data_IF_972441662736
#
_entry.id   IF_972441662736
#
_cell.length_a   1.000
_cell.length_b   1.000
_cell.length_c   1.000
_cell.angle_alpha   90.00
_cell.angle_beta   90.00
_cell.angle_gamma   90.00
#
_symmetry.space_group_name_H-M   'P 1'
#
loop_
_entity.id
_entity.type
_entity.pdbx_description
1 polymer ?
#
# COMPACT_ATOMS: atom_id res chain seq x y z
N UNK A 1 -0.37 -10.21 -1.26
CA UNK A 1 0.63 -8.60 -2.06
C UNK A 1 -0.02 -8.60 -3.35
N UNK A 2 0.07 -9.37 -3.67
CA UNK A 2 -0.72 -8.58 -5.57
C UNK A 2 -2.04 -8.37 -5.91
N UNK A 3 -2.64 -9.39 -4.56
CA UNK A 3 -3.98 -9.68 -4.44
C UNK A 3 -5.19 -8.27 -4.43
N UNK A 4 -4.21 -7.98 -2.33
CA UNK A 4 -4.58 -6.49 -2.34
C UNK A 4 -4.27 -5.32 -3.19
N UNK A 5 -3.19 -5.01 -3.89
CA UNK A 5 -3.40 -4.24 -4.60
C UNK A 5 -4.05 -4.16 -5.86
N UNK A 6 -4.29 -5.07 -6.87
CA UNK A 6 -5.06 -5.49 -8.00
C UNK A 6 -6.48 -5.20 -7.15
N UNK A 7 -6.92 -5.74 -6.25
CA UNK A 7 -8.30 -5.15 -5.85
C UNK A 7 -8.52 -3.72 -5.44
N UNK A 8 -7.74 -3.44 -4.50
CA UNK A 8 -7.81 -2.03 -4.70
C UNK A 8 -7.42 -0.89 -5.31
N UNK A 9 -6.93 -0.74 -6.41
CA UNK A 9 -6.73 -0.48 -7.95
C UNK A 9 -7.79 -0.43 -7.98
N UNK A 10 -8.34 -1.85 -8.55
CA UNK A 10 -9.08 -1.81 -9.28
C UNK A 10 -10.71 -1.29 -9.19
N UNK A 11 -11.26 -1.56 -7.86
CA UNK A 11 -12.14 -0.78 -6.85
C UNK A 11 -12.40 0.43 -7.33
N UNK A 12 -10.68 1.39 -6.77
CA UNK A 12 -10.78 2.20 -6.27
C UNK A 12 -10.84 3.11 -8.41
N UNK A 13 -10.74 2.53 -9.15
CA UNK A 13 -10.95 3.08 -11.02
C UNK A 13 -12.36 3.01 -11.06
N UNK A 14 -12.70 1.73 -11.15
CA UNK A 14 -13.91 1.20 -11.77
C UNK A 14 -14.78 0.87 -10.93
N UNK A 15 -14.83 0.74 -9.28
CA UNK A 15 -15.79 0.57 -8.49
C UNK A 15 -16.25 -0.96 -8.68
N UNK A 16 -15.23 -1.68 -9.06
CA UNK A 16 -15.47 -3.52 -9.05
C UNK A 16 -13.96 -3.87 -9.03
N UNK A 17 -13.86 -5.48 -8.59
CA UNK A 17 -12.70 -6.26 -8.32
C UNK A 17 -12.56 -7.11 -9.56
N UNK A 18 -11.45 -8.21 -9.09
CA UNK A 18 -10.87 -8.48 -9.94
C UNK A 18 -12.00 -9.81 -10.76
N UNK A 19 -13.32 -9.98 -9.89
CA UNK A 19 -14.19 -10.72 -10.36
C UNK A 19 -14.74 -9.92 -11.73
N UNK A 20 -14.71 -8.97 -11.43
CA UNK A 20 -15.19 -8.44 -13.23
C UNK A 20 -14.23 -8.44 -14.20
N UNK A 21 -12.94 -8.33 -14.24
CA UNK A 21 -11.60 -7.98 -15.05
C UNK A 21 -10.97 -9.29 -15.21
N UNK A 22 -11.43 -10.28 -14.17
CA UNK A 22 -9.94 -11.65 -14.82
C UNK A 22 -10.76 -12.56 -13.29
N UNK A 23 -11.86 -12.80 -13.65
CA UNK A 23 -12.37 -13.91 -12.19
C UNK A 23 -11.52 -14.97 -12.10
N UNK A 24 -10.49 -15.44 -13.33
CA UNK A 24 -10.01 -17.10 -13.18
C UNK A 24 -9.03 -16.96 -12.77
N UNK A 25 -8.54 -15.60 -11.77
CA UNK A 25 -7.23 -15.11 -11.09
C UNK A 25 -7.69 -15.16 -9.98
N UNK A 26 -9.01 -15.05 -9.44
CA UNK A 26 -9.26 -15.24 -8.08
C UNK A 26 -9.22 -16.64 -7.63
N UNK A 27 -9.42 -17.58 -8.30
CA UNK A 27 -9.58 -19.02 -8.19
C UNK A 27 -10.29 -19.60 -6.96
N UNK A 28 -12.29 -18.83 -7.32
CA UNK A 28 -13.27 -19.41 -6.16
C UNK A 28 -12.57 -18.37 -4.99
N UNK A 29 -11.59 -17.68 -4.78
CA UNK A 29 -11.42 -16.58 -3.41
C UNK A 29 -12.51 -15.86 -3.38
N UNK A 30 -12.72 -15.49 -2.01
CA UNK A 30 -14.05 -14.67 -1.74
C UNK A 30 -13.67 -12.82 -2.20
N UNK A 31 -14.60 -11.97 -2.88
CA UNK A 31 -14.28 -10.91 -2.86
C UNK A 31 -14.24 -9.74 -1.73
N UNK A 32 -13.49 -9.13 -1.65
CA UNK A 32 -12.60 -8.10 -0.95
C UNK A 32 -13.75 -7.80 -0.07
N UNK A 33 -13.64 -7.47 1.32
CA UNK A 33 -14.91 -6.67 2.12
C UNK A 33 -14.57 -4.94 2.08
N UNK A 34 -15.74 -4.10 1.39
CA UNK A 34 -15.90 -2.96 1.42
C UNK A 34 -15.03 -1.80 0.76
N UNK A 35 -14.88 -2.83 -0.62
CA UNK A 35 -14.12 -2.08 -1.97
C UNK A 35 -15.07 -0.87 -2.52
N UNK A 36 -15.01 0.28 -2.16
CA UNK A 36 -15.51 1.32 -3.41
C UNK A 36 -14.97 1.72 -4.73
N UNK A 37 -15.87 2.58 -5.39
CA UNK A 37 -14.97 3.37 -6.23
C UNK A 37 -14.79 4.59 -5.63
N UNK A 38 -13.29 5.00 -5.87
CA UNK A 38 -13.21 6.67 -5.67
C UNK A 38 -13.06 7.61 -5.86
N UNK A 39 -13.67 8.59 -5.74
CA UNK A 39 -13.55 9.96 -6.10
C UNK A 39 -12.06 10.66 -6.22
N UNK A 40 -12.01 10.13 -7.67
CA UNK A 40 -11.02 10.41 -8.34
C UNK A 40 -11.04 11.22 -9.47
N UNK A 41 -10.10 12.34 -9.61
CA UNK A 41 -10.11 13.32 -10.67
C UNK A 41 -9.35 12.14 -12.11
N UNK A 42 -9.98 12.87 -13.35
CA UNK A 42 -9.92 11.98 -14.81
C UNK A 42 -8.05 11.69 -15.03
N UNK A 43 -7.03 12.73 -14.36
CA UNK A 43 -5.74 11.93 -14.78
C UNK A 43 -5.58 10.52 -13.55
N UNK A 44 -5.70 10.61 -12.29
CA UNK A 44 -5.66 10.00 -11.00
C UNK A 44 -6.34 8.86 -11.23
N UNK A 45 -7.32 8.86 -11.97
CA UNK A 45 -8.43 7.82 -12.17
C UNK A 45 -7.87 6.51 -13.68
N UNK A 46 -6.99 7.42 -14.31
CA UNK A 46 -6.46 7.04 -15.40
C UNK A 46 -4.94 5.76 -14.62
N UNK A 47 -4.45 7.06 -14.38
CA UNK A 47 -3.29 6.36 -13.28
C UNK A 47 -3.14 5.00 -12.46
N UNK A 48 -4.03 5.19 -12.04
CA UNK A 48 -4.43 4.14 -10.74
C UNK A 48 -5.62 2.93 -11.80
N UNK A 49 -5.76 3.22 -12.56
CA UNK A 49 -6.04 1.95 -13.52
C UNK A 49 -4.91 0.95 -14.13
N UNK A 50 -4.34 1.97 -14.90
CA UNK A 50 -3.00 1.68 -15.46
C UNK A 50 -2.44 0.74 -14.44
N UNK A 51 -2.10 0.87 -13.46
CA UNK A 51 -1.69 0.03 -12.33
C UNK A 51 -2.36 -1.30 -11.59
N UNK A 52 -3.30 -1.18 -11.51
CA UNK A 52 -4.73 -1.72 -11.64
C UNK A 52 -3.94 -3.07 -12.56
N UNK A 53 -4.40 -2.61 -13.92
CA UNK A 53 -3.95 -4.07 -15.43
C UNK A 53 -2.37 -4.57 -15.21
N UNK A 54 -1.46 -4.08 -14.15
CA UNK A 54 -0.06 -3.81 -14.10
C UNK A 54 -0.32 -5.57 -13.32
N UNK A 55 -0.73 -5.20 -11.79
CA UNK A 55 -1.02 -5.90 -11.12
C UNK A 55 -2.10 -7.16 -11.45
N UNK A 56 -2.93 -7.13 -12.02
CA UNK A 56 -3.49 -8.30 -12.88
C UNK A 56 -2.54 -8.79 -13.77
N UNK A 57 -1.77 -8.55 -14.50
CA UNK A 57 -0.72 -8.79 -15.32
C UNK A 57 0.38 -9.82 -14.60
N UNK A 58 0.67 -9.20 -13.61
CA UNK A 58 1.31 -9.79 -12.13
C UNK A 58 0.98 -11.52 -11.93
N UNK A 59 -0.31 -11.56 -11.29
CA UNK A 59 -1.28 -12.30 -11.01
C UNK A 59 -0.89 -13.57 -11.83
N UNK A 60 -1.41 -13.01 -13.28
CA UNK A 60 -1.24 -13.47 -14.39
C UNK A 60 0.48 -15.14 -14.40
N UNK A 61 1.52 -13.97 -14.08
CA UNK A 61 2.77 -14.29 -14.54
C UNK A 61 3.36 -15.13 -13.61
N UNK A 62 2.97 -14.85 -12.60
CA UNK A 62 3.11 -15.15 -10.78
C UNK A 62 2.94 -16.97 -10.95
N UNK A 63 1.36 -16.73 -11.09
CA UNK A 63 0.27 -18.08 -11.19
C UNK A 63 0.53 -19.15 -12.43
N UNK A 64 1.38 -18.75 -13.60
CA UNK A 64 2.38 -19.44 -14.23
C UNK A 64 3.51 -19.84 -13.87
N UNK A 65 4.06 -19.39 -13.23
CA UNK A 65 5.77 -19.84 -12.44
C UNK A 65 5.58 -21.09 -11.34
N UNK A 66 4.71 -20.06 -10.22
CA UNK A 66 4.42 -21.36 -9.03
C UNK A 66 3.09 -22.10 -8.79
N UNK A 67 2.83 -22.54 -8.28
CA UNK A 67 1.91 -23.45 -7.89
C UNK A 67 0.92 -21.90 -6.77
N UNK A 68 -0.04 -21.42 -7.76
CA UNK A 68 -0.48 -19.96 -6.48
C UNK A 68 -1.47 -20.72 -5.42
N UNK A 69 -2.11 -19.48 -5.09
CA UNK A 69 -2.99 -20.15 -3.94
C UNK A 69 -4.59 -19.05 -4.67
N UNK A 70 -5.73 -19.35 -4.12
CA UNK A 70 -7.24 -18.77 -4.39
C UNK A 70 -6.49 -17.52 -3.35
N UNK A 71 -7.33 -16.29 -3.92
CA UNK A 71 -7.66 -15.26 -3.41
C UNK A 71 -7.75 -15.23 -1.83
N UNK A 72 -7.23 -14.61 -1.09
CA UNK A 72 -7.69 -14.32 0.52
C UNK A 72 -8.83 -13.83 0.44
N UNK A 73 -9.16 -13.90 1.54
CA UNK A 73 -10.08 -12.65 1.85
C UNK A 73 -9.43 -11.72 2.27
N UNK A 74 -9.48 -10.44 1.68
CA UNK A 74 -9.26 -8.94 2.15
C UNK A 74 -10.12 -8.05 2.46
N UNK A 75 -9.79 -6.93 3.36
CA UNK A 75 -10.76 -6.18 3.87
C UNK A 75 -10.29 -4.56 3.40
N UNK A 76 -10.72 -3.70 2.37
CA UNK A 76 -10.47 -2.68 1.61
C UNK A 76 -11.32 -1.58 2.21
N UNK A 77 -12.04 -2.25 3.21
CA UNK A 77 -13.32 -0.95 3.78
C UNK A 77 -12.63 0.53 4.42
N UNK A 78 -13.07 1.68 4.31
CA UNK A 78 -12.65 3.12 4.86
C UNK A 78 -12.58 2.26 6.56
N UNK A 79 -13.24 1.67 7.43
CA UNK A 79 -13.36 0.88 8.33
C UNK A 79 -11.46 0.61 8.92
N UNK A 80 -11.17 -0.39 7.96
CA UNK A 80 -9.89 -0.75 7.98
C UNK A 80 -9.05 0.27 7.89
N UNK A 81 -9.14 0.30 7.05
CA UNK A 81 -8.40 1.72 6.49
C UNK A 81 -7.99 2.69 8.13
N UNK A 82 -9.00 3.24 8.22
CA UNK A 82 -9.27 3.72 9.41
C UNK A 82 -8.74 3.43 11.13
N UNK A 83 -8.72 2.13 10.91
CA UNK A 83 -8.03 1.18 12.32
C UNK A 83 -6.76 1.04 11.49
N UNK A 84 -6.19 1.16 10.71
CA UNK A 84 -5.14 0.82 10.63
C UNK A 84 -3.99 1.96 10.88
N UNK A 85 -4.95 3.57 10.25
CA UNK A 85 -3.92 4.57 10.81
C UNK A 85 -4.40 4.74 12.24
N UNK A 86 -4.53 3.77 12.96
CA UNK A 86 -5.16 4.33 14.52
C UNK A 86 -4.24 5.22 15.19
N UNK A 87 -2.87 5.55 15.18
CA UNK A 87 -1.85 6.04 15.89
C UNK A 87 -2.33 7.49 15.41
N UNK A 88 -2.31 7.79 13.92
CA UNK A 88 -2.80 9.40 13.54
C UNK A 88 -4.23 9.56 13.66
N UNK A 89 -4.83 8.66 14.64
CA UNK A 89 -6.53 9.16 14.82
C UNK A 89 -6.84 10.29 15.39
N UNK A 90 -5.85 11.01 16.24
CA UNK A 90 -6.16 12.46 16.99
C UNK A 90 -6.25 13.61 15.80
N UNK A 91 -5.56 13.25 14.86
CA UNK A 91 -5.56 14.79 13.73
C UNK A 91 -6.21 13.85 12.61
N UNK A 92 -7.67 13.01 12.84
CA UNK A 92 -8.04 12.81 11.38
C UNK A 92 -9.13 12.23 11.98
N UNK A 93 -9.87 13.68 11.87
CA UNK A 93 -11.32 13.46 12.49
C UNK A 93 -12.34 14.03 11.23
N UNK A 94 -12.84 13.75 10.31
CA UNK A 94 -13.71 12.24 10.21
C UNK A 94 -12.46 11.13 9.98
N UNK A 95 -12.96 9.81 10.68
CA UNK A 95 -12.05 8.83 9.94
C UNK A 95 -11.59 8.58 9.28
N UNK A 96 -9.94 8.31 9.00
CA UNK A 96 -9.62 8.36 7.12
C UNK A 96 -10.30 7.29 6.36
N UNK A 97 -10.96 8.55 5.45
CA UNK A 97 -11.73 7.40 4.03
C UNK A 97 -10.58 7.27 3.14
N UNK A 98 -10.01 6.43 2.90
CA UNK A 98 -9.36 6.18 1.08
C UNK A 98 -10.22 6.88 -0.05
N UNK A 99 -11.31 6.66 0.21
CA UNK A 99 -12.10 6.51 -1.17
C UNK A 99 -12.67 8.07 -1.41
N UNK A 100 -12.48 8.98 -0.14
CA UNK A 100 -13.49 10.23 -0.12
C UNK A 100 -12.78 11.70 -1.76
N UNK A 101 -11.79 11.20 -1.74
CA UNK A 101 -10.80 11.82 -2.81
C UNK A 101 -9.41 11.50 -3.28
N UNK A 102 -9.08 12.12 -4.51
CA UNK A 102 -7.62 11.42 -4.75
C UNK A 102 -6.67 11.83 -4.09
N UNK A 103 -6.41 12.82 -3.40
CA UNK A 103 -4.98 12.81 -2.46
C UNK A 103 -5.28 11.64 -1.63
N UNK A 104 -6.58 11.73 -0.38
CA UNK A 104 -6.65 10.39 0.29
C UNK A 104 -6.33 9.29 -0.41
N UNK A 105 -6.96 8.60 -1.54
CA UNK A 105 -6.35 7.49 -2.32
C UNK A 105 -5.22 7.07 -2.58
N UNK A 106 -4.40 8.41 -2.88
CA UNK A 106 -3.12 8.59 -3.62
C UNK A 106 -2.20 7.89 -1.85
N UNK A 107 -2.81 8.67 -0.84
CA UNK A 107 -2.28 8.39 0.42
C UNK A 107 -1.98 6.86 0.77
N UNK A 108 -3.65 6.17 0.92
CA UNK A 108 -4.08 4.79 0.93
C UNK A 108 -2.92 4.32 0.05
N UNK A 109 -3.14 4.43 -0.97
CA UNK A 109 -2.02 3.96 -2.57
C UNK A 109 -0.43 3.95 -1.92
N UNK A 110 -0.22 4.58 -1.73
CA UNK A 110 1.11 4.84 -0.99
C UNK A 110 1.50 3.96 0.35
N UNK A 111 0.35 4.01 0.85
CA UNK A 111 0.54 2.72 2.29
C UNK A 111 0.74 1.61 1.88
N UNK A 112 -0.23 1.16 0.71
CA UNK A 112 -0.21 -0.51 0.43
C UNK A 112 1.44 -1.10 -0.41
N UNK A 113 2.41 -0.40 -1.06
CA UNK A 113 3.12 -1.19 -2.01
C UNK A 113 4.31 -0.86 -1.74
N UNK A 114 4.59 -0.48 -0.29
CA UNK A 114 6.19 -0.91 -0.05
C UNK A 114 6.31 -1.98 0.31
N UNK A 115 5.37 -2.89 0.67
CA UNK A 115 4.90 -4.29 1.24
C UNK A 115 5.51 -5.23 -0.25
N UNK A 116 5.81 -5.04 -1.22
CA UNK A 116 6.54 -5.75 -2.07
C UNK A 116 8.10 -5.54 -2.03
N UNK A 117 8.69 -7.39 -1.58
CA UNK A 117 9.73 -7.58 -1.67
C UNK A 117 10.82 -7.08 -2.26
N UNK A 118 11.63 -6.33 -1.83
CA UNK A 118 12.63 -5.26 -2.32
C UNK A 118 13.80 -6.74 -2.83
N UNK A 119 13.53 -6.84 -4.32
CA UNK A 119 14.44 -7.86 -4.95
C UNK A 119 13.75 -8.55 -6.71
N UNK A 120 12.84 -8.27 -6.69
CA UNK A 120 12.09 -8.60 -7.86
C UNK A 120 11.67 -7.35 -8.60
N UNK A 121 10.96 -6.34 -8.50
CA UNK A 121 10.28 -5.19 -9.28
C UNK A 121 10.61 -3.90 -9.23
N UNK A 122 11.69 -3.62 -10.81
CA UNK A 122 12.02 -2.12 -10.61
C UNK A 122 10.46 -1.29 -11.40
N UNK A 123 9.26 -2.05 -11.52
CA UNK A 123 8.82 -1.54 -11.75
C UNK A 123 7.54 -0.96 -10.70
N UNK A 124 7.74 -1.68 -9.29
CA UNK A 124 7.00 -0.88 -8.09
C UNK A 124 7.60 0.01 -7.58
N UNK A 125 8.44 0.35 -7.38
CA UNK A 125 9.48 1.38 -7.49
C UNK A 125 8.85 2.82 -8.39
N UNK A 126 8.62 2.34 -8.75
CA UNK A 126 8.40 3.25 -10.20
C UNK A 126 6.97 3.54 -10.06
N UNK A 127 5.88 3.00 -9.62
CA UNK A 127 4.56 3.43 -9.04
C UNK A 127 4.90 4.21 -8.00
N UNK A 128 5.32 4.11 -7.08
CA UNK A 128 5.71 5.11 -5.37
C UNK A 128 6.68 6.53 -5.82
N UNK A 129 7.23 6.57 -7.11
CA UNK A 129 7.46 7.90 -7.49
C UNK A 129 6.07 8.61 -8.41
N UNK A 130 6.05 8.03 -8.92
CA UNK A 130 4.49 8.12 -9.34
C UNK A 130 3.55 8.71 -8.64
N UNK A 131 3.20 8.34 -7.32
CA UNK A 131 2.01 8.20 -7.02
C UNK A 131 2.80 9.43 -5.76
N UNK A 132 3.68 9.93 -5.28
CA UNK A 132 4.90 10.86 -4.64
C UNK A 132 4.95 11.80 -5.13
N UNK A 133 5.16 12.00 -6.73
CA UNK A 133 5.01 13.27 -7.36
C UNK A 133 3.56 13.58 -7.64
N UNK A 134 2.84 12.73 -7.74
CA UNK A 134 1.22 13.40 -7.79
C UNK A 134 0.77 13.59 -6.59
N UNK A 135 1.50 13.14 -5.26
CA UNK A 135 1.18 13.83 -4.07
C UNK A 135 1.33 15.55 -4.15
N UNK A 136 2.87 15.33 -4.24
CA UNK A 136 3.93 16.96 -3.92
C UNK A 136 3.33 18.28 -5.10
N UNK A 137 2.66 17.48 -6.52
CA UNK A 137 2.57 18.87 -7.16
C UNK A 137 0.88 19.43 -6.71
N UNK A 138 0.47 18.76 -5.31
CA UNK A 138 -0.82 19.09 -5.16
C UNK A 138 -1.21 20.20 -3.83
N UNK A 139 -2.25 21.36 -4.09
CA UNK A 139 -2.18 22.42 -2.94
C UNK A 139 -2.25 21.66 -1.43
N UNK A 140 -1.74 22.72 -0.62
CA UNK A 140 -1.00 22.03 0.61
C UNK A 140 -1.93 21.24 2.03
N UNK A 141 -3.51 21.17 1.42
CA UNK A 141 -4.31 21.08 2.42
C UNK A 141 -4.43 19.70 2.26
N UNK A 142 -4.93 18.79 3.09
CA UNK A 142 -5.44 17.48 2.85
C UNK A 142 -7.22 17.44 3.54
N UNK A 143 -7.92 18.08 2.62
CA UNK A 143 -9.67 17.87 2.95
C UNK A 143 -9.85 16.69 3.70
N UNK A 144 -10.94 16.11 4.36
CA UNK A 144 -11.29 17.16 5.61
C UNK A 144 -10.24 17.26 6.42
N UNK A 145 -9.38 17.16 6.56
CA UNK A 145 -8.39 17.39 8.02
C UNK A 145 -7.61 18.72 7.58
N UNK A 146 -7.49 19.08 8.61
CA UNK A 146 -6.99 20.66 9.18
C UNK A 146 -5.33 20.53 8.85
N UNK A 147 -4.58 19.91 8.13
CA UNK A 147 -3.23 19.32 8.41
C UNK A 147 -2.82 19.61 7.14
N UNK A 148 -1.64 19.77 6.91
CA UNK A 148 -0.97 19.71 5.40
C UNK A 148 -0.49 18.22 4.73
N UNK A 149 -0.47 17.90 3.49
CA UNK A 149 0.03 16.75 2.57
C UNK A 149 1.26 16.58 3.34
N UNK A 150 2.67 17.86 3.61
CA UNK A 150 3.91 17.35 4.24
C UNK A 150 3.55 16.46 5.59
N UNK A 151 2.55 17.38 6.32
CA UNK A 151 2.29 16.83 7.94
C UNK A 151 1.52 15.69 7.66
N UNK A 152 0.65 14.94 6.53
CA UNK A 152 0.56 13.86 6.77
C UNK A 152 1.26 12.51 6.02
N UNK A 153 2.36 13.16 5.21
CA UNK A 153 3.30 12.39 4.47
C UNK A 153 3.97 11.79 5.95
N UNK A 154 4.80 12.64 7.16
CA UNK A 154 5.31 12.50 8.24
C UNK A 154 4.71 11.52 9.28
N UNK A 155 3.23 11.89 8.95
CA UNK A 155 2.44 10.98 10.16
C UNK A 155 2.18 9.42 9.50
N UNK A 156 2.27 9.06 8.20
CA UNK A 156 1.95 8.28 7.82
C UNK A 156 3.65 7.23 7.65
N UNK A 157 4.52 7.99 7.69
CA UNK A 157 6.09 7.66 7.86
C UNK A 157 6.59 7.07 9.08
N UNK A 158 5.85 8.38 10.00
CA UNK A 158 6.08 7.83 11.74
C UNK A 158 5.22 6.20 11.99
N UNK A 159 3.96 6.26 11.66
CA UNK A 159 2.87 4.92 12.02
C UNK A 159 3.78 4.01 11.21
N UNK A 160 4.39 3.77 10.29
CA UNK A 160 4.95 3.16 9.43
C UNK A 160 6.23 2.14 10.57
N UNK A 161 6.90 3.29 10.99
CA UNK A 161 8.47 3.14 11.51
C UNK A 161 7.67 2.09 13.07
N UNK A 162 6.27 2.92 13.59
CA UNK A 162 5.78 2.50 14.97
C UNK A 162 5.35 0.67 14.80
N UNK A 163 4.89 0.18 13.73
CA UNK A 163 4.22 -0.80 13.19
C UNK A 163 4.89 -1.63 12.23
N UNK A 164 6.15 -1.32 11.69
CA UNK A 164 6.96 -2.03 11.03
C UNK A 164 8.50 -2.83 12.13
N UNK A 165 8.54 -1.83 13.08
CA UNK A 165 9.77 -2.40 14.25
C UNK A 165 11.03 -2.31 13.35
N UNK A 166 11.21 -1.62 12.62
CA UNK A 166 12.70 -1.16 11.84
C UNK A 166 12.97 -2.05 10.34
N UNK A 167 12.77 -1.12 9.21
CA UNK A 167 13.35 -0.38 8.30
C UNK A 167 12.97 0.43 7.90
N UNK A 168 12.87 1.89 8.00
CA UNK A 168 12.82 3.25 7.03
C UNK A 168 13.64 4.33 7.17
N UNK A 169 14.76 4.22 6.63
CA UNK A 169 15.45 5.20 6.23
C UNK A 169 14.59 6.32 5.10
N UNK A 170 15.23 7.40 5.97
CA UNK A 170 14.63 8.83 5.05
C UNK A 170 13.09 8.56 3.76
N UNK A 171 12.54 8.47 3.74
CA UNK A 171 11.28 8.03 2.73
C UNK A 171 11.04 9.54 2.46
N UNK A 172 11.23 10.34 2.42
CA UNK A 172 11.43 12.08 2.35
C UNK A 172 12.06 12.21 0.47
N UNK A 173 11.22 12.34 0.10
CA UNK A 173 11.70 12.56 -1.63
C UNK A 173 12.66 13.71 -1.16
N UNK A 174 12.54 14.69 -0.16
CA UNK A 174 13.44 16.26 0.12
C UNK A 174 14.17 15.35 1.34
N UNK A 175 15.71 15.01 0.89
CA UNK A 175 17.12 14.81 1.74
C UNK A 175 17.87 16.02 2.04
N UNK A 176 18.92 16.30 2.55
CA UNK A 176 19.74 17.13 3.10
C UNK A 176 20.55 16.83 1.83
N UNK A 177 21.19 17.52 0.89
CA UNK A 177 21.75 17.39 -0.25
C UNK A 177 22.94 15.98 -0.25
N UNK A 178 23.65 15.89 1.00
CA UNK A 178 24.65 14.80 1.41
C UNK A 178 23.73 13.30 1.56
N UNK A 179 22.79 13.42 1.38
CA UNK A 179 21.89 12.30 1.95
C UNK A 179 21.17 12.07 0.69
N UNK A 180 20.93 12.71 -0.19
CA UNK A 180 20.57 13.00 -1.58
C UNK A 180 21.03 11.61 -2.86
N UNK A 181 21.02 12.03 -3.92
CA UNK A 181 21.19 11.19 -5.09
C UNK A 181 22.86 11.60 -5.51
N UNK A 182 23.39 10.07 -5.29
CA UNK A 182 24.96 10.69 -5.06
C UNK A 182 25.48 11.61 -4.44
N UNK A 183 25.13 12.43 -3.25
CA UNK A 183 25.22 13.55 -2.97
C UNK A 183 24.64 14.87 -3.48
N UNK A 184 24.37 14.80 -5.24
CA UNK A 184 24.74 15.82 -5.84
C UNK A 184 22.92 16.24 -5.88
N UNK A 185 21.82 16.02 -5.73
CA UNK A 185 20.57 16.29 -5.69
C UNK A 185 19.88 15.87 -4.27
N UNK A 186 19.50 16.87 -3.84
CA UNK A 186 18.58 17.06 -2.06
C UNK A 186 17.46 15.68 -2.65
N UNK A 187 16.47 16.24 -4.11
CA UNK A 187 15.22 15.37 -4.32
C UNK A 187 15.74 13.59 -4.83
N UNK A 188 14.79 12.68 -4.49
CA UNK A 188 14.83 11.27 -4.99
C UNK A 188 13.84 11.39 -6.15
N UNK A 189 13.40 10.70 -6.87
CA UNK A 189 12.21 9.77 -7.58
C UNK A 189 11.67 9.02 -6.33
N UNK A 190 12.50 7.76 -5.89
CA UNK A 190 11.97 6.32 -5.06
C UNK A 190 12.77 6.91 -3.62
N UNK A 191 12.40 5.97 -2.90
CA UNK A 191 13.05 6.24 -1.22
C UNK A 191 13.84 4.75 -1.41
N UNK A 192 14.99 5.28 -1.57
CA UNK A 192 16.07 4.83 -1.21
C UNK A 192 17.13 5.07 -0.35
N UNK A 193 18.23 4.39 -0.29
CA UNK A 193 19.55 4.91 0.82
C UNK A 193 20.32 5.52 -0.03
N UNK A 194 21.76 6.56 0.41
CA UNK A 194 22.75 7.33 -0.74
C UNK A 194 23.22 6.93 -2.03
N UNK A 195 22.72 5.26 -1.93
CA UNK A 195 22.98 4.40 -3.29
C UNK A 195 22.43 3.89 -3.63
N UNK A 196 21.09 4.05 -3.85
CA UNK A 196 19.67 3.71 -4.25
C UNK A 196 19.62 2.42 -3.56
N UNK A 197 19.48 1.70 -2.61
CA UNK A 197 19.97 0.13 -2.08
C UNK A 197 18.75 0.12 -1.26
N UNK A 198 17.52 -0.58 -1.56
CA UNK A 198 16.27 -0.90 -0.79
C UNK A 198 16.34 -1.52 0.84
N UNK A 199 15.87 -0.54 1.40
CA UNK A 199 16.30 -1.52 2.81
C UNK A 199 15.01 -2.91 2.63
N UNK A 200 15.86 -3.94 2.77
CA UNK A 200 15.13 -5.29 2.92
C UNK A 200 14.58 -5.55 3.88
N UNK A 201 13.19 -5.42 3.71
CA UNK A 201 11.59 -5.83 4.39
C UNK A 201 11.68 -7.16 4.85
N UNK A 202 11.60 -7.93 5.65
CA UNK A 202 11.63 -8.76 6.30
C UNK A 202 9.95 -9.10 5.60
N UNK A 203 9.84 -10.74 5.81
CA UNK A 203 8.19 -11.05 6.03
C UNK A 203 7.73 -10.87 7.44
N UNK A 204 7.89 -10.76 8.53
CA UNK A 204 7.46 -10.16 9.61
C UNK A 204 7.07 -8.94 9.76
N UNK A 205 7.82 -7.94 9.15
CA UNK A 205 7.42 -6.56 8.95
C UNK A 205 6.25 -6.29 8.24
N UNK A 206 6.42 -6.93 7.31
CA UNK A 206 5.29 -6.93 5.79
C UNK A 206 3.69 -7.56 6.86
N UNK A 207 4.01 -8.88 7.45
CA UNK A 207 2.87 -9.35 7.70
C UNK A 207 2.07 -8.37 9.24
N UNK A 208 3.20 -7.59 9.86
CA UNK A 208 2.50 -6.84 10.88
C UNK A 208 2.37 -5.56 10.55
N UNK A 209 2.23 -5.13 8.97
CA UNK A 209 1.71 -3.79 8.61
C UNK A 209 0.34 -4.23 8.22
N UNK A 210 0.72 -5.47 6.99
CA UNK A 210 -0.56 -5.82 6.45
C UNK A 210 -2.01 -6.42 7.13
N UNK A 211 -1.32 -6.32 8.43
CA UNK A 211 -2.34 -7.19 9.56
C UNK A 211 -2.79 -5.79 10.57
N UNK A 212 -2.55 -4.74 10.32
CA UNK A 212 -2.20 -3.32 11.26
C UNK A 212 -2.14 -3.61 12.44
N UNK A 213 -2.07 -5.13 13.19
CA UNK A 213 -1.76 -5.01 14.61
C UNK A 213 -0.10 -4.73 15.03
N UNK A 214 0.81 -4.37 14.18
CA UNK A 214 2.47 -4.78 14.68
C UNK A 214 2.29 -6.28 14.99
N UNK A 215 1.78 -7.04 14.41
CA UNK A 215 2.31 -8.81 15.74
C UNK A 215 1.81 -9.41 13.98
N UNK A 216 2.79 -9.83 13.99
CA UNK A 216 2.89 -11.05 12.72
C UNK A 216 2.20 -12.03 12.75
N UNK A 217 1.96 -12.61 13.72
CA UNK A 217 1.07 -13.71 14.37
C UNK A 217 -0.15 -14.03 14.72
N UNK A 218 -0.72 -12.07 14.49
CA UNK A 218 -2.18 -11.82 14.52
C UNK A 218 -2.92 -11.60 13.60
N UNK A 219 -3.90 -12.30 12.77
CA UNK A 219 -4.54 -11.57 11.69
C UNK A 219 -4.85 -10.23 11.93
N UNK A 220 -5.34 -9.33 10.70
CA UNK A 220 -6.07 -8.54 11.31
C UNK A 220 -6.11 -7.46 9.83
N UNK A 221 -6.75 -6.01 9.86
CA UNK A 221 -5.87 -4.79 8.91
C UNK A 221 -6.93 -5.87 7.57
N UNK A 222 -5.89 -5.52 6.57
CA UNK A 222 -5.94 -5.91 5.20
C UNK A 222 -6.26 -7.22 5.02
N UNK A 223 -6.03 -7.69 5.85
CA UNK A 223 -6.13 -9.97 5.48
C UNK A 223 -6.80 -10.01 7.15
N UNK A 224 -8.18 -10.01 7.27
CA UNK A 224 -8.58 -10.27 8.39
C UNK A 224 -8.75 -11.79 8.87
N UNK A 225 -8.09 -12.47 7.91
CA UNK A 225 -8.27 -14.60 8.26
C UNK A 225 -6.44 -14.56 7.97
N UNK A 226 -5.92 -13.96 7.70
CA UNK A 226 -4.64 -13.80 7.88
C UNK A 226 -3.61 -14.17 6.38
N UNK A 227 -2.71 -13.78 6.02
CA UNK A 227 -2.03 -14.15 4.61
C UNK A 227 -1.70 -15.63 3.88
N UNK A 228 -2.22 -16.03 2.95
CA UNK A 228 -2.12 -17.26 2.03
C UNK A 228 -0.35 -17.30 1.80
N UNK A 229 -0.50 -18.91 1.70
CA UNK A 229 0.77 -19.07 1.16
C UNK A 229 1.99 -19.83 2.53
N UNK A 230 2.51 -20.79 2.14
CA UNK A 230 3.58 -21.87 3.14
C UNK A 230 3.70 -20.86 4.26
N UNK A 231 4.82 -19.66 3.70
CA UNK A 231 5.83 -18.64 4.43
C UNK A 231 4.79 -17.85 5.49
N UNK A 232 3.58 -17.35 4.91
CA UNK A 232 2.68 -16.36 6.07
C UNK A 232 2.12 -17.11 6.91
N UNK A 233 1.51 -18.62 6.37
CA UNK A 233 0.87 -19.62 7.37
C UNK A 233 1.77 -20.35 8.60
N UNK A 234 3.20 -19.78 8.53
CA UNK A 234 4.20 -20.36 9.43
C UNK A 234 4.21 -19.06 10.43
N UNK A 235 3.94 -17.86 10.19
CA UNK A 235 3.72 -17.08 11.22
C UNK A 235 2.74 -16.83 12.15
N UNK A 236 1.56 -17.81 11.78
CA UNK A 236 0.09 -17.80 12.42
C UNK A 236 0.23 -18.65 13.67
N UNK A 237 -0.01 -18.07 14.97
CA UNK A 237 -0.62 -19.02 16.16
C UNK A 237 -1.29 -20.35 15.72
N UNK A 238 0.14 -21.58 15.77
CA UNK A 238 -1.44 -22.25 16.11
C UNK A 238 -2.36 -22.22 17.02
N UNK A 239 -3.59 -22.48 16.88
CA UNK A 239 -5.12 -22.47 17.80
C UNK A 239 -4.01 -24.00 18.77
N UNK A 240 -4.47 -23.65 20.19
CA UNK A 240 -4.35 -24.27 21.27
C UNK A 240 -5.34 -24.49 21.18
#
# INVERSE_FOLDING_TARGET
MEYLEAEFFLFGATGHGLDNFAPELAQGGPSPIGGKMANLDRLTKDVIYQFALQKIGHLRAIKRRVKGFPRPLLNISTEAFAQIMHSTRELLDPPFDPYANFINYLFASYFIPYFSLTGLLEGESGQDGVILAMVDIRPHMLAPYNITVEEFKNLITKHRKEIGRKCLKDESLEAPIFEGVEAKVARKVYAYDKYIIPCPTTTEEILRIVYGGGDEHVPGGFFPEGAHGLIAKSYLKSAA
#
